data_IF_612700984823
#
_entry.id   IF_612700984823
#
_cell.length_a   1.000
_cell.length_b   1.000
_cell.length_c   1.000
_cell.angle_alpha   90.00
_cell.angle_beta   90.00
_cell.angle_gamma   90.00
#
_symmetry.space_group_name_H-M   'P 1'
#
loop_
_entity.id
_entity.type
_entity.pdbx_description
1 polymer ?
#
# COMPACT_ATOMS: atom_id res chain seq x y z
N UNK A 1 2.28 33.75 -23.19
CA UNK A 1 3.13 33.71 -21.61
C UNK A 1 2.03 33.32 -20.67
N UNK A 2 0.82 33.09 -20.31
CA UNK A 2 0.13 32.45 -19.20
C UNK A 2 0.53 30.98 -19.11
N UNK A 3 0.38 30.21 -20.39
CA UNK A 3 0.42 29.33 -20.65
C UNK A 3 1.90 28.30 -20.40
N UNK A 4 3.08 29.39 -20.79
CA UNK A 4 3.90 29.13 -21.03
C UNK A 4 4.61 29.05 -19.50
N UNK A 5 4.50 29.86 -18.36
CA UNK A 5 4.40 29.88 -16.54
C UNK A 5 4.06 28.60 -16.21
N UNK A 6 2.57 28.25 -16.67
CA UNK A 6 2.06 26.84 -16.26
C UNK A 6 2.67 25.71 -16.47
N UNK A 7 2.94 25.87 -17.60
CA UNK A 7 4.05 24.29 -18.12
C UNK A 7 5.33 24.31 -17.46
N UNK A 8 5.81 25.46 -17.33
CA UNK A 8 7.17 25.44 -17.00
C UNK A 8 7.37 25.47 -15.35
N UNK A 9 5.61 25.91 -14.44
CA UNK A 9 5.39 25.31 -13.32
C UNK A 9 5.08 23.65 -13.04
N UNK A 10 4.72 23.28 -13.40
CA UNK A 10 4.39 21.71 -13.78
C UNK A 10 5.55 20.88 -13.81
N UNK A 11 6.36 21.37 -14.99
CA UNK A 11 7.82 20.52 -15.33
C UNK A 11 8.49 20.96 -13.78
N UNK A 12 8.40 22.18 -13.13
CA UNK A 12 9.47 22.30 -12.54
C UNK A 12 9.12 21.20 -10.51
N UNK A 13 7.51 21.62 -10.62
CA UNK A 13 6.68 20.39 -9.93
C UNK A 13 7.20 18.98 -9.69
N UNK A 14 7.30 18.29 -11.02
CA UNK A 14 7.94 17.13 -11.24
C UNK A 14 9.38 17.01 -11.01
N UNK A 15 10.11 18.06 -11.22
CA UNK A 15 11.58 18.20 -10.59
C UNK A 15 11.94 18.09 -9.18
N UNK A 16 11.03 18.81 -8.73
CA UNK A 16 11.21 19.10 -6.99
C UNK A 16 10.85 17.83 -6.36
N UNK A 17 9.48 17.01 -7.05
CA UNK A 17 8.97 15.80 -6.81
C UNK A 17 10.49 14.42 -6.54
N UNK A 18 11.18 14.57 -8.03
CA UNK A 18 12.37 13.69 -8.21
C UNK A 18 13.60 14.05 -7.23
N UNK A 19 13.60 15.75 -6.91
CA UNK A 19 14.92 15.78 -6.18
C UNK A 19 14.69 15.05 -4.53
N UNK A 20 13.21 15.06 -4.12
CA UNK A 20 12.93 14.79 -3.00
C UNK A 20 12.85 13.19 -2.59
N UNK A 21 12.66 12.94 -3.64
CA UNK A 21 12.56 11.64 -3.75
C UNK A 21 14.05 11.02 -4.06
N UNK A 22 15.25 11.62 -4.32
CA UNK A 22 16.31 11.39 -4.25
C UNK A 22 17.06 11.56 -3.09
N UNK A 23 16.33 12.45 -2.24
CA UNK A 23 16.65 12.78 -0.50
C UNK A 23 16.61 12.02 0.34
N UNK A 24 14.76 11.89 -0.09
CA UNK A 24 14.40 10.30 1.05
C UNK A 24 14.62 9.30 0.60
N UNK A 25 15.64 8.68 -0.46
CA UNK A 25 16.13 7.32 -0.33
C UNK A 25 16.94 7.39 0.02
N UNK A 26 17.97 8.36 0.23
CA UNK A 26 19.41 7.97 0.20
C UNK A 26 19.40 8.64 2.21
N UNK A 27 18.24 8.90 2.55
CA UNK A 27 17.77 8.74 4.11
C UNK A 27 17.56 6.96 4.81
N UNK A 28 17.06 6.42 3.54
CA UNK A 28 17.03 5.32 3.86
C UNK A 28 17.94 3.87 4.07
N UNK A 29 19.42 4.52 3.38
CA UNK A 29 20.72 3.81 3.60
C UNK A 29 21.35 4.02 4.80
N UNK A 30 20.65 5.15 5.85
CA UNK A 30 21.46 5.61 6.72
C UNK A 30 21.25 4.54 7.96
N UNK A 31 20.36 3.56 8.08
CA UNK A 31 20.04 2.98 8.97
C UNK A 31 19.27 1.17 7.94
N UNK A 32 20.25 0.32 7.84
CA UNK A 32 19.23 -0.82 7.05
C UNK A 32 18.23 -1.69 8.04
N UNK A 33 17.36 -2.13 7.11
CA UNK A 33 16.19 -2.36 7.50
C UNK A 33 16.39 -3.72 8.93
N UNK A 34 15.87 -4.17 10.06
CA UNK A 34 16.17 -5.70 10.67
C UNK A 34 15.83 -6.82 9.54
N UNK A 35 16.78 -7.82 10.12
CA UNK A 35 16.86 -8.43 9.01
C UNK A 35 16.34 -10.16 9.90
N UNK A 36 15.17 -11.22 9.32
CA UNK A 36 14.23 -11.12 10.02
C UNK A 36 15.38 -12.83 10.80
N UNK A 37 16.45 -13.23 9.63
CA UNK A 37 17.54 -14.53 10.12
C UNK A 37 17.78 -13.72 11.41
N UNK A 38 18.49 -12.65 11.83
CA UNK A 38 19.42 -12.39 13.04
C UNK A 38 18.54 -12.77 13.96
N UNK A 39 17.34 -12.52 14.35
CA UNK A 39 15.82 -12.68 15.45
C UNK A 39 16.03 -14.61 15.38
N UNK A 40 15.92 -15.19 13.98
CA UNK A 40 15.96 -16.78 14.05
C UNK A 40 17.05 -17.26 14.96
N UNK A 41 18.20 -16.93 14.13
CA UNK A 41 19.70 -17.49 14.65
C UNK A 41 20.21 -16.93 16.11
N UNK A 42 19.23 -16.15 16.60
CA UNK A 42 19.35 -15.70 18.40
C UNK A 42 18.48 -15.96 18.83
N UNK A 43 17.48 -16.14 18.61
CA UNK A 43 16.55 -16.85 19.29
C UNK A 43 15.66 -18.02 19.87
N UNK A 44 15.85 -18.96 17.69
CA UNK A 44 16.52 -19.91 18.65
C UNK A 44 17.46 -21.16 18.94
N UNK A 45 17.05 -21.68 19.96
CA UNK A 45 18.41 -22.92 20.27
C UNK A 45 18.65 -23.36 18.90
N UNK A 46 20.24 -23.07 18.83
CA UNK A 46 21.18 -23.60 17.98
C UNK A 46 21.28 -25.12 17.98
N UNK A 47 21.39 -25.96 19.20
CA UNK A 47 20.87 -27.13 19.15
C UNK A 47 19.49 -27.58 18.80
N UNK A 48 18.31 -27.44 18.59
CA UNK A 48 16.75 -27.69 18.29
C UNK A 48 17.08 -28.01 16.72
N UNK A 49 18.20 -26.63 16.29
CA UNK A 49 17.90 -26.45 15.38
C UNK A 49 19.04 -27.47 14.47
N UNK A 50 19.82 -27.45 14.91
CA UNK A 50 21.10 -28.81 14.19
C UNK A 50 20.13 -30.20 14.16
N UNK A 51 19.51 -30.25 15.47
CA UNK A 51 18.30 -31.96 15.27
C UNK A 51 17.94 -32.05 14.53
N UNK A 52 17.09 -31.09 14.55
CA UNK A 52 16.54 -30.77 12.87
C UNK A 52 16.68 -31.18 11.64
N UNK A 53 17.86 -30.49 11.32
CA UNK A 53 18.78 -30.95 10.57
C UNK A 53 19.20 -32.56 10.64
N UNK A 54 19.85 -33.09 11.55
CA UNK A 54 20.32 -34.43 11.40
C UNK A 54 18.75 -35.43 11.09
N UNK A 55 17.82 -34.95 11.92
CA UNK A 55 16.63 -36.25 11.68
C UNK A 55 15.82 -35.35 9.93
N UNK A 56 16.03 -34.40 9.67
CA UNK A 56 15.84 -34.48 8.38
C UNK A 56 16.76 -34.87 6.85
N UNK A 57 18.25 -35.10 7.59
CA UNK A 57 18.79 -35.48 6.72
C UNK A 57 18.51 -37.03 6.76
N UNK A 58 18.59 -37.70 7.95
CA UNK A 58 18.44 -39.04 8.17
C UNK A 58 16.71 -39.53 7.69
N UNK A 59 16.04 -38.74 7.70
CA UNK A 59 14.56 -39.40 6.85
C UNK A 59 15.03 -39.04 5.52
N UNK A 60 15.56 -38.66 4.87
CA UNK A 60 16.04 -38.20 3.37
C UNK A 60 16.42 -39.66 3.10
N UNK A 61 17.84 -40.05 3.79
CA UNK A 61 17.99 -41.83 3.37
C UNK A 61 17.43 -42.63 3.37
N UNK A 62 16.50 -42.46 4.71
CA UNK A 62 15.27 -43.70 4.84
C UNK A 62 14.45 -43.73 3.81
N UNK A 63 13.84 -42.68 3.49
CA UNK A 63 13.31 -42.46 1.84
C UNK A 63 13.64 -43.05 0.63
N UNK A 64 15.07 -42.46 0.07
CA UNK A 64 15.61 -43.32 -0.64
C UNK A 64 15.98 -44.70 -0.65
N UNK A 65 16.15 -45.54 0.56
CA UNK A 65 16.06 -46.86 0.95
C UNK A 65 14.86 -47.53 0.74
N UNK A 66 13.78 -46.74 1.00
CA UNK A 66 12.14 -47.23 1.23
C UNK A 66 11.93 -47.69 -0.52
N UNK A 67 12.45 -46.52 -1.35
CA UNK A 67 12.58 -46.42 -2.64
C UNK A 67 13.14 -47.66 -3.34
N UNK A 68 13.76 -47.87 -3.07
CA UNK A 68 15.10 -48.92 -3.46
C UNK A 68 14.48 -50.31 -2.90
N UNK A 69 13.91 -50.45 -1.99
CA UNK A 69 13.31 -51.84 -1.33
C UNK A 69 12.17 -52.14 -1.60
N UNK A 70 11.46 -51.01 -2.07
CA UNK A 70 9.78 -50.91 -2.89
C UNK A 70 10.15 -51.75 -4.50
N UNK A 71 11.30 -51.20 -5.21
CA UNK A 71 11.71 -51.89 -6.49
C UNK A 71 11.70 -53.32 -6.14
N UNK A 72 12.78 -53.12 -5.42
CA UNK A 72 13.11 -54.70 -5.06
C UNK A 72 11.95 -55.52 -4.46
N UNK A 73 11.06 -55.45 -3.74
CA UNK A 73 9.90 -55.76 -3.79
C UNK A 73 8.93 -56.10 -4.73
N UNK A 74 8.87 -54.96 -5.69
CA UNK A 74 8.33 -55.45 -6.98
C UNK A 74 8.68 -56.59 -7.97
N UNK A 75 10.03 -56.34 -8.38
CA UNK A 75 10.91 -57.44 -8.83
C UNK A 75 10.32 -58.77 -8.30
N UNK A 76 10.57 -58.97 -6.89
CA UNK A 76 10.21 -60.36 -6.02
C UNK A 76 8.64 -60.50 -6.54
N UNK A 77 7.87 -59.90 -6.18
CA UNK A 77 6.66 -60.14 -6.39
C UNK A 77 6.11 -60.59 -7.74
N UNK A 78 6.65 -59.93 -8.88
CA UNK A 78 6.98 -60.80 -10.31
C UNK A 78 7.09 -62.06 -10.65
N UNK A 79 8.70 -62.01 -9.76
CA UNK A 79 9.25 -63.65 -9.20
C UNK A 79 8.57 -65.00 -8.94
N UNK A 80 8.08 -64.15 -7.90
CA UNK A 80 7.09 -65.00 -7.24
C UNK A 80 5.11 -65.27 -8.22
N UNK A 81 5.09 -64.65 -8.24
CA UNK A 81 3.67 -64.63 -9.75
C UNK A 81 4.33 -65.64 -10.80
N UNK A 82 5.57 -65.29 -11.31
CA UNK A 82 6.01 -66.59 -12.57
C UNK A 82 6.28 -68.12 -11.54
N UNK A 83 6.82 -68.16 -10.19
CA UNK A 83 7.16 -69.15 -9.45
C UNK A 83 5.75 -69.84 -9.27
N UNK A 84 4.71 -69.32 -8.99
CA UNK A 84 3.47 -69.70 -8.45
C UNK A 84 2.78 -70.39 -9.11
N UNK A 85 2.51 -69.40 -10.99
CA UNK A 85 2.41 -69.78 -11.75
C UNK A 85 2.84 -71.42 -13.05
N UNK A 86 4.07 -71.49 -12.61
CA UNK A 86 4.44 -72.60 -12.96
C UNK A 86 4.61 -73.93 -11.48
N UNK A 87 4.60 -73.38 -10.45
CA UNK A 87 3.94 -74.58 -9.74
C UNK A 87 2.13 -75.29 -9.68
N UNK A 88 1.57 -74.06 -10.17
CA UNK A 88 0.12 -74.62 -10.62
C UNK A 88 0.14 -75.00 -12.22
N UNK A 89 0.71 -74.74 -12.98
CA UNK A 89 0.89 -75.55 -14.23
C UNK A 89 0.90 -76.91 -13.87
N UNK A 90 2.19 -77.19 -13.14
CA UNK A 90 2.84 -78.38 -12.89
C UNK A 90 2.13 -79.30 -12.02
N UNK A 91 1.30 -78.86 -10.93
CA UNK A 91 0.11 -79.57 -10.08
C UNK A 91 -1.13 -79.80 -11.39
N UNK A 92 -1.43 -78.84 -12.05
CA UNK A 92 -2.50 -79.05 -12.88
C UNK A 92 -2.03 -80.44 -13.86
N UNK A 93 -1.21 -80.41 -14.22
CA UNK A 93 -0.80 -81.73 -15.21
C UNK A 93 -0.59 -82.64 -14.35
N UNK A 94 -0.08 -82.51 -12.98
CA UNK A 94 -0.30 -83.76 -11.82
C UNK A 94 -1.74 -84.48 -11.85
N UNK A 95 -2.16 -83.68 -11.36
CA UNK A 95 -4.07 -83.89 -11.33
C UNK A 95 -4.76 -84.79 -12.16
N UNK A 96 -3.96 -83.66 -13.50
CA UNK A 96 -4.71 -84.43 -14.64
C UNK A 96 -4.42 -86.10 -14.99
N UNK A 97 -2.72 -86.16 -14.66
CA UNK A 97 -2.89 -87.66 -14.77
C UNK A 97 -3.22 -88.39 -13.54
N UNK A 98 -3.22 -87.99 -12.36
CA UNK A 98 -3.90 -88.72 -12.05
C UNK A 98 -5.23 -89.04 -12.15
N UNK A 99 -5.97 -88.13 -12.69
CA UNK A 99 -7.58 -88.12 -13.06
C UNK A 99 -7.84 -89.03 -13.86
N UNK A 100 -6.65 -89.25 -14.87
CA UNK A 100 -6.89 -90.19 -16.20
C UNK A 100 -6.38 -91.54 -15.33
N UNK A 101 -6.33 -92.17 -14.47
CA UNK A 101 -6.06 -93.07 -13.98
C UNK A 101 -4.55 -93.51 -14.44
N UNK A 102 -3.84 -92.74 -14.92
CA UNK A 102 -2.23 -93.46 -14.72
C UNK A 102 -1.68 -92.73 -13.65
N UNK A 103 -0.59 -93.36 -13.38
CA UNK A 103 0.50 -92.83 -12.46
C UNK A 103 1.03 -92.02 -12.89
N UNK A 104 1.80 -90.84 -12.63
CA UNK A 104 2.85 -89.84 -12.68
C UNK A 104 3.81 -90.28 -12.74
N UNK A 105 4.61 -89.91 -13.47
CA UNK A 105 5.91 -90.65 -14.41
C UNK A 105 6.71 -89.77 -12.90
N UNK A 106 8.01 -90.35 -13.10
CA UNK A 106 9.23 -90.06 -11.67
C UNK A 106 9.70 -88.73 -12.31
N UNK A 107 9.79 -88.38 -13.32
CA UNK A 107 10.51 -86.82 -13.73
C UNK A 107 9.00 -85.84 -13.41
N UNK A 108 7.73 -86.50 -13.59
CA UNK A 108 6.83 -85.19 -13.64
C UNK A 108 6.53 -85.05 -12.20
N UNK A 109 6.94 -86.11 -10.91
CA UNK A 109 6.87 -85.89 -9.49
C UNK A 109 7.82 -84.80 -9.17
N UNK A 110 9.17 -85.23 -10.03
CA UNK A 110 10.66 -84.60 -9.40
C UNK A 110 10.25 -82.91 -10.13
N UNK A 111 9.49 -82.76 -11.45
CA UNK A 111 9.48 -81.30 -11.30
C UNK A 111 8.28 -80.71 -10.70
N UNK A 112 7.47 -81.22 -10.10
CA UNK A 112 6.28 -80.64 -8.96
C UNK A 112 7.11 -80.42 -7.59
N UNK A 113 7.95 -81.35 -7.50
CA UNK A 113 8.75 -80.74 -6.50
C UNK A 113 9.88 -79.51 -6.77
N UNK A 114 10.41 -79.76 -7.52
CA UNK A 114 11.51 -78.39 -8.31
C UNK A 114 10.33 -77.13 -7.92
N UNK A 115 9.17 -77.41 -8.58
CA UNK A 115 8.71 -75.86 -9.08
C UNK A 115 7.76 -75.53 -7.46
N UNK A 116 7.91 -76.60 -6.62
CA UNK A 116 7.31 -76.16 -5.45
C UNK A 116 8.28 -75.51 -4.64
N UNK A 117 9.56 -75.94 -4.54
CA UNK A 117 10.75 -75.85 -4.05
C UNK A 117 10.80 -74.19 -4.48
N UNK A 118 11.00 -73.71 -5.70
CA UNK A 118 11.42 -72.92 -6.06
C UNK A 118 10.24 -71.80 -5.79
N UNK A 119 8.99 -72.20 -5.61
CA UNK A 119 7.66 -71.03 -5.30
C UNK A 119 7.59 -71.14 -4.03
N UNK A 120 8.44 -71.93 -2.72
CA UNK A 120 8.67 -71.49 -1.40
C UNK A 120 9.73 -70.70 -1.31
N UNK A 121 10.96 -70.56 -2.22
CA UNK A 121 12.19 -69.77 -2.26
C UNK A 121 11.84 -68.19 -2.74
N UNK A 122 11.23 -68.29 -3.66
CA UNK A 122 10.47 -66.94 -4.01
C UNK A 122 9.70 -66.11 -3.22
N UNK A 123 8.30 -67.08 -2.58
CA UNK A 123 8.14 -66.68 -1.50
C UNK A 123 8.96 -66.08 -0.30
N UNK A 124 9.68 -66.53 0.07
CA UNK A 124 10.40 -66.16 1.07
C UNK A 124 11.11 -65.09 0.79
N UNK A 125 11.76 -64.57 -0.31
CA UNK A 125 12.42 -63.36 -0.60
C UNK A 125 11.22 -62.52 -0.87
N UNK A 126 9.95 -62.49 -0.78
CA UNK A 126 9.25 -61.47 -1.42
C UNK A 126 8.82 -61.31 0.47
N UNK A 127 8.94 -61.95 1.24
CA UNK A 127 8.39 -61.77 2.54
C UNK A 127 9.08 -61.14 3.23
N UNK A 128 10.56 -61.02 2.95
CA UNK A 128 12.32 -60.78 3.27
C UNK A 128 12.01 -59.35 3.30
N UNK A 129 11.56 -59.05 1.55
CA UNK A 129 12.03 -57.44 1.21
C UNK A 129 10.79 -56.81 2.15
N UNK A 130 8.96 -57.52 1.85
CA UNK A 130 8.36 -57.25 2.49
C UNK A 130 8.19 -56.60 4.32
N UNK A 131 9.23 -57.46 4.86
CA UNK A 131 9.77 -57.01 5.95
C UNK A 131 10.11 -55.97 6.27
N UNK A 132 11.70 -56.08 5.18
CA UNK A 132 12.28 -54.90 5.41
C UNK A 132 11.62 -53.46 4.96
N UNK A 133 10.63 -53.48 3.89
CA UNK A 133 9.86 -52.22 3.74
C UNK A 133 9.09 -51.57 4.93
N UNK A 134 8.90 -52.90 6.04
CA UNK A 134 7.79 -52.25 7.13
C UNK A 134 8.89 -52.16 7.99
N UNK A 135 9.96 -52.15 8.13
CA UNK A 135 10.84 -51.64 8.96
C UNK A 135 11.25 -50.37 8.80
N UNK A 136 11.52 -50.42 7.45
CA UNK A 136 12.00 -48.73 7.17
C UNK A 136 10.93 -47.92 7.39
N UNK A 137 9.36 -48.43 7.09
CA UNK A 137 8.32 -48.01 7.10
C UNK A 137 8.14 -47.31 8.91
N UNK A 138 8.54 -48.12 9.84
CA UNK A 138 8.52 -47.91 11.34
C UNK A 138 9.22 -47.10 11.50
N UNK A 139 11.17 -46.73 11.25
CA UNK A 139 11.61 -46.37 11.31
C UNK A 139 11.68 -44.59 10.78
N UNK A 140 10.86 -44.28 9.44
CA UNK A 140 10.66 -43.33 9.10
C UNK A 140 9.24 -42.95 10.04
N UNK A 141 8.39 -43.56 10.25
CA UNK A 141 7.49 -43.26 11.44
C UNK A 141 7.60 -42.44 12.92
N UNK A 142 8.85 -43.19 13.27
CA UNK A 142 9.49 -42.71 14.09
C UNK A 142 10.48 -41.27 14.24
N UNK A 143 10.98 -41.33 13.29
CA UNK A 143 11.71 -39.98 12.96
C UNK A 143 10.94 -38.94 12.86
N UNK A 144 9.62 -38.90 12.03
CA UNK A 144 8.89 -38.08 11.66
C UNK A 144 7.72 -37.72 13.02
N UNK A 145 7.56 -38.41 13.94
CA UNK A 145 7.48 -38.28 15.44
C UNK A 145 8.45 -37.68 16.28
N UNK A 146 9.70 -37.42 16.10
CA UNK A 146 10.34 -36.69 16.64
C UNK A 146 10.81 -34.98 16.05
N UNK A 147 10.81 -35.32 14.48
CA UNK A 147 10.62 -33.98 13.81
C UNK A 147 9.23 -33.51 14.19
N UNK A 148 7.86 -33.87 14.79
CA UNK A 148 6.63 -33.18 15.30
C UNK A 148 7.30 -32.60 16.86
N UNK A 149 7.90 -33.72 17.34
CA UNK A 149 8.18 -32.91 18.49
C UNK A 149 8.77 -31.78 19.12
N UNK A 150 9.98 -32.34 18.12
CA UNK A 150 10.93 -30.93 18.01
C UNK A 150 10.05 -29.56 17.39
N UNK A 151 9.39 -29.89 16.50
CA UNK A 151 8.87 -28.48 15.84
C UNK A 151 7.82 -28.12 16.96
N UNK A 152 7.43 -28.93 17.84
CA UNK A 152 6.48 -28.28 18.59
C UNK A 152 7.01 -27.52 19.81
N UNK A 153 8.10 -27.77 19.85
CA UNK A 153 9.50 -26.77 20.96
C UNK A 153 9.86 -25.65 20.07
N UNK A 154 10.54 -25.66 18.67
CA UNK A 154 10.83 -24.77 18.13
C UNK A 154 9.98 -23.56 17.84
N UNK A 155 8.57 -24.24 17.79
CA UNK A 155 7.33 -23.18 17.49
C UNK A 155 7.37 -21.92 17.82
N UNK A 156 6.78 -22.13 19.37
CA UNK A 156 7.23 -21.05 20.40
C UNK A 156 7.94 -20.02 19.62
N UNK A 157 9.28 -20.34 19.92
CA UNK A 157 10.56 -19.86 19.63
C UNK A 157 10.76 -18.67 18.55
N UNK A 158 10.25 -19.82 17.29
CA UNK A 158 9.80 -18.89 16.31
C UNK A 158 9.11 -17.83 16.69
N UNK A 159 7.56 -17.85 17.16
CA UNK A 159 7.01 -16.64 17.45
C UNK A 159 7.53 -15.90 18.13
N UNK A 160 8.08 -15.92 19.15
CA UNK A 160 8.36 -15.48 19.80
C UNK A 160 9.84 -14.33 18.74
N UNK A 161 10.73 -15.04 17.94
CA UNK A 161 11.50 -14.19 17.57
C UNK A 161 11.31 -13.69 16.38
N UNK A 162 9.92 -13.80 15.78
CA UNK A 162 8.79 -13.24 15.18
C UNK A 162 8.07 -11.75 15.65
N UNK A 163 7.59 -11.62 16.87
CA UNK A 163 7.29 -11.10 17.88
C UNK A 163 8.27 -9.69 17.87
N UNK A 164 9.63 -10.20 18.28
CA UNK A 164 10.48 -8.87 18.48
C UNK A 164 11.20 -8.63 17.06
N UNK A 165 11.31 -9.21 15.73
CA UNK A 165 11.22 -8.49 14.98
C UNK A 165 10.29 -7.69 14.22
N UNK A 166 9.23 -7.96 14.59
CA UNK A 166 7.70 -7.14 14.30
C UNK A 166 7.82 -5.61 15.31
N UNK A 167 7.87 -5.81 16.50
CA UNK A 167 8.56 -4.68 17.27
C UNK A 167 10.37 -4.03 17.02
N UNK A 168 10.76 -4.36 16.51
CA UNK A 168 12.49 -3.80 15.66
C UNK A 168 11.73 -3.11 14.43
N UNK A 169 11.01 -4.11 13.93
CA UNK A 169 10.25 -3.32 12.43
C UNK A 169 9.58 -2.07 12.80
N UNK A 170 9.12 -2.06 13.58
CA UNK A 170 8.10 -1.03 13.85
C UNK A 170 8.75 0.47 14.45
N UNK A 171 9.78 0.08 15.25
CA UNK A 171 11.06 0.97 15.61
C UNK A 171 11.64 1.59 14.84
N UNK A 172 12.25 0.72 13.96
CA UNK A 172 12.79 1.13 12.96
C UNK A 172 11.92 2.00 11.71
N UNK A 173 10.90 1.97 11.61
CA UNK A 173 9.74 2.72 10.47
C UNK A 173 9.51 3.93 10.91
N UNK A 174 9.24 4.09 12.36
CA UNK A 174 9.01 5.00 13.08
C UNK A 174 9.89 6.05 12.98
N UNK A 175 11.47 5.48 13.42
CA UNK A 175 12.57 6.43 13.52
C UNK A 175 12.86 7.34 12.22
N UNK A 176 13.07 5.78 11.17
CA UNK A 176 13.23 6.66 9.71
C UNK A 176 11.82 7.73 9.10
N UNK A 177 10.61 7.47 9.78
CA UNK A 177 9.66 8.48 9.34
C UNK A 177 9.58 9.51 9.53
N UNK A 178 10.39 9.71 11.26
CA UNK A 178 10.79 10.96 12.13
C UNK A 178 12.21 11.85 11.26
N UNK A 179 12.96 10.88 10.94
CA UNK A 179 14.10 11.52 10.49
C UNK A 179 13.24 12.12 8.64
N UNK A 180 12.74 11.43 7.97
CA UNK A 180 12.33 12.09 6.64
C UNK A 180 11.45 13.24 6.81
N UNK A 181 10.60 13.04 8.08
CA UNK A 181 9.21 14.61 8.03
C UNK A 181 10.23 15.11 9.11
N UNK A 182 11.32 15.33 9.75
CA UNK A 182 12.15 16.40 10.30
C UNK A 182 12.78 17.35 9.43
N UNK A 183 12.79 16.49 7.73
CA UNK A 183 13.40 17.16 7.17
C UNK A 183 12.68 18.20 5.79
N UNK A 184 11.17 17.28 5.55
CA UNK A 184 10.32 17.91 4.55
C UNK A 184 9.60 18.98 5.36
N UNK A 185 9.18 18.57 6.74
CA UNK A 185 7.96 19.37 7.05
C UNK A 185 8.98 21.09 6.89
N UNK A 186 9.76 21.33 7.94
CA UNK A 186 10.36 22.65 7.31
C UNK A 186 10.58 23.33 6.38
N UNK A 187 10.22 22.52 5.05
CA UNK A 187 11.07 22.90 3.64
C UNK A 187 9.12 22.73 3.80
N UNK A 188 8.47 22.71 3.62
CA UNK A 188 7.39 22.85 3.37
C UNK A 188 6.24 24.04 4.50
N UNK A 189 6.66 24.18 5.76
CA UNK A 189 6.46 25.31 6.13
C UNK A 189 6.83 26.14 5.71
N UNK A 190 8.17 26.56 5.32
CA UNK A 190 8.94 27.62 4.65
C UNK A 190 8.47 27.89 3.59
N UNK A 191 7.89 27.07 2.71
CA UNK A 191 7.31 27.69 1.44
C UNK A 191 5.68 27.62 1.37
N UNK A 192 4.96 27.41 2.37
CA UNK A 192 3.71 28.01 2.94
C UNK A 192 3.38 29.31 3.47
N UNK A 193 4.77 29.45 4.33
CA UNK A 193 5.14 31.09 4.79
C UNK A 193 5.19 31.92 4.04
N UNK A 194 6.42 31.32 2.83
CA UNK A 194 6.95 32.57 1.86
C UNK A 194 5.64 32.71 1.06
N UNK A 195 4.79 31.83 0.48
CA UNK A 195 3.87 32.25 0.22
C UNK A 195 2.80 33.37 0.95
N UNK A 196 1.92 33.00 1.78
CA UNK A 196 1.40 33.92 2.81
C UNK A 196 1.71 35.37 3.17
N UNK A 197 3.38 35.48 2.92
CA UNK A 197 3.64 36.64 2.87
C UNK A 197 3.84 37.47 1.97
N UNK A 198 4.17 36.93 1.17
CA UNK A 198 4.48 37.48 -0.22
C UNK A 198 3.49 37.55 -1.41
N UNK A 199 2.34 38.03 -0.91
CA UNK A 199 1.31 38.23 -1.85
C UNK A 199 1.39 38.75 -3.73
N UNK A 200 2.24 39.50 -3.77
CA UNK A 200 2.28 40.48 -4.96
C UNK A 200 3.78 39.98 -5.61
N UNK A 201 4.97 38.92 -5.26
CA UNK A 201 5.78 38.26 -5.47
C UNK A 201 5.98 37.35 -6.59
N UNK A 202 6.49 37.80 -8.19
CA UNK A 202 6.62 37.04 -9.33
C UNK A 202 7.19 35.83 -9.27
N UNK A 203 7.74 35.34 -8.14
CA UNK A 203 7.87 33.92 -7.02
C UNK A 203 7.00 32.87 -7.17
N UNK A 204 5.40 33.10 -6.89
CA UNK A 204 4.62 32.49 -6.53
C UNK A 204 4.22 31.31 -6.85
N UNK A 205 4.40 31.16 -8.63
CA UNK A 205 4.46 29.72 -9.04
C UNK A 205 5.47 28.82 -8.41
N UNK A 206 6.59 29.48 -8.77
CA UNK A 206 7.35 28.57 -7.84
C UNK A 206 7.34 27.85 -6.60
N UNK A 207 7.27 28.97 -5.55
CA UNK A 207 6.55 28.45 -4.43
C UNK A 207 5.42 28.36 -3.97
N UNK A 208 4.30 27.61 -5.14
CA UNK A 208 3.53 26.82 -5.44
C UNK A 208 4.01 25.42 -5.61
N UNK A 209 4.51 25.16 -6.31
CA UNK A 209 5.09 23.96 -7.05
C UNK A 209 6.09 23.34 -5.39
N UNK A 210 6.95 24.03 -5.05
CA UNK A 210 8.02 23.63 -3.85
C UNK A 210 6.61 23.34 -2.64
N UNK A 211 5.68 24.01 -2.48
CA UNK A 211 4.43 23.56 -1.44
C UNK A 211 3.56 22.40 -1.89
N UNK A 212 3.39 22.33 -3.22
CA UNK A 212 2.89 21.24 -3.55
C UNK A 212 3.63 20.02 -3.68
N UNK A 213 4.46 20.14 -4.02
CA UNK A 213 5.60 18.83 -4.17
C UNK A 213 6.03 18.25 -2.63
N UNK A 214 6.34 19.35 -1.97
CA UNK A 214 6.75 18.85 0.17
C UNK A 214 5.50 18.15 0.36
N UNK A 215 4.34 18.61 0.28
CA UNK A 215 2.98 18.23 0.94
C UNK A 215 3.11 17.24 0.35
N UNK A 216 2.81 16.74 -1.03
CA UNK A 216 2.30 15.68 -1.58
C UNK A 216 3.71 14.48 -0.94
N UNK A 217 4.67 14.55 -0.68
CA UNK A 217 5.90 13.95 0.08
C UNK A 217 5.53 13.60 1.22
N UNK A 218 5.01 14.56 2.20
CA UNK A 218 4.44 14.58 3.45
C UNK A 218 3.64 13.40 3.42
N UNK A 219 2.51 13.60 2.32
CA UNK A 219 1.34 12.72 2.64
C UNK A 219 1.79 10.96 2.22
N UNK A 220 2.63 10.76 1.61
CA UNK A 220 3.44 9.95 0.95
C UNK A 220 4.09 9.33 1.98
N UNK A 221 5.09 9.96 2.22
CA UNK A 221 5.55 9.10 3.66
C UNK A 221 5.08 8.83 5.11
N UNK A 222 3.69 9.89 5.18
CA UNK A 222 2.78 9.41 6.44
C UNK A 222 1.92 7.86 6.38
N UNK A 223 1.69 7.92 4.88
CA UNK A 223 1.00 6.76 4.27
C UNK A 223 1.80 5.40 4.47
N UNK A 224 3.07 5.79 4.33
CA UNK A 224 3.91 4.65 3.95
C UNK A 224 4.10 4.14 5.33
N UNK A 225 4.58 4.91 6.62
CA UNK A 225 5.60 4.53 7.41
C UNK A 225 4.45 4.77 8.82
N UNK A 226 3.34 5.26 8.96
CA UNK A 226 2.26 5.21 10.06
C UNK A 226 1.21 4.30 9.78
N UNK A 227 1.20 3.25 10.52
CA UNK A 227 -0.61 2.59 10.79
C UNK A 227 -1.38 3.32 10.54
N UNK A 228 -2.57 3.19 9.96
CA UNK A 228 -3.59 3.83 9.66
C UNK A 228 -4.30 3.87 10.89
N UNK A 229 -3.96 3.60 11.87
CA UNK A 229 -4.61 4.79 13.55
C UNK A 229 -4.32 5.98 13.47
N UNK A 230 -3.43 6.47 13.20
CA UNK A 230 -3.17 7.22 13.30
C UNK A 230 -2.98 8.59 12.36
N UNK A 231 -2.61 8.20 10.92
CA UNK A 231 -3.24 8.99 9.51
C UNK A 231 -4.67 9.58 9.88
N UNK A 232 -5.17 8.60 10.63
CA UNK A 232 -6.96 8.98 10.27
C UNK A 232 -6.82 10.43 10.93
N UNK A 233 -6.53 10.48 12.06
CA UNK A 233 -6.70 11.56 13.04
C UNK A 233 -6.09 12.75 12.27
N UNK A 234 -4.71 12.87 12.07
CA UNK A 234 -4.23 13.89 11.17
C UNK A 234 -4.79 14.23 9.61
N UNK A 235 -5.30 13.50 9.05
CA UNK A 235 -5.81 13.29 7.86
C UNK A 235 -7.63 14.28 8.04
N UNK A 236 -7.80 13.83 9.14
CA UNK A 236 -9.14 14.29 9.48
C UNK A 236 -8.92 15.75 10.15
N UNK A 237 -8.24 16.25 11.05
CA UNK A 237 -7.83 17.32 11.54
C UNK A 237 -7.50 18.14 10.28
N UNK A 238 -6.20 17.62 9.61
CA UNK A 238 -5.97 18.63 8.29
C UNK A 238 -7.57 19.05 7.55
N UNK A 239 -8.02 18.24 7.02
CA UNK A 239 -9.35 18.18 6.70
C UNK A 239 -9.81 19.08 7.06
N UNK A 240 -10.74 19.02 8.82
CA UNK A 240 -11.30 20.17 9.70
C UNK A 240 -10.80 21.76 9.21
N UNK A 241 -9.38 21.81 9.06
CA UNK A 241 -8.77 23.21 9.22
C UNK A 241 -8.92 23.59 7.86
N UNK A 242 -8.63 22.74 6.67
CA UNK A 242 -8.83 23.34 5.51
C UNK A 242 -9.98 24.06 5.11
N UNK A 243 -11.23 23.13 6.02
CA UNK A 243 -12.76 23.85 5.40
C UNK A 243 -12.74 25.15 6.32
N UNK A 244 -12.34 24.70 7.86
CA UNK A 244 -12.85 25.69 8.36
C UNK A 244 -12.22 27.32 7.82
N UNK A 245 -10.66 26.89 7.66
CA UNK A 245 -9.76 28.06 7.18
C UNK A 245 -10.71 29.06 5.46
N UNK A 246 -11.70 27.34 4.97
CA UNK A 246 -11.89 28.06 3.47
C UNK A 246 -13.26 28.92 3.72
N UNK A 247 -14.04 28.32 5.06
CA UNK A 247 -15.34 28.61 5.43
C UNK A 247 -15.00 30.54 5.84
N UNK A 248 -14.20 30.35 6.81
CA UNK A 248 -13.47 32.08 7.02
C UNK A 248 -12.92 32.64 5.72
N UNK A 249 -12.80 32.47 4.60
CA UNK A 249 -12.40 33.10 3.86
C UNK A 249 -13.67 33.51 3.13
N UNK A 250 -14.64 32.67 2.79
CA UNK A 250 -16.14 32.28 2.40
C UNK A 250 -16.82 33.57 2.86
N UNK A 251 -16.80 33.59 4.82
CA UNK A 251 -17.44 34.61 5.62
C UNK A 251 -16.83 36.06 5.38
N UNK A 252 -15.59 36.09 5.27
CA UNK A 252 -14.39 37.31 4.88
C UNK A 252 -14.86 37.84 3.27
N UNK A 253 -15.10 37.11 2.56
CA UNK A 253 -15.46 37.61 1.22
C UNK A 253 -16.74 38.34 0.99
N UNK A 254 -17.55 37.56 1.74
CA UNK A 254 -19.14 37.93 1.76
C UNK A 254 -19.04 39.05 2.86
N UNK A 255 -18.99 39.36 3.80
CA UNK A 255 -18.51 40.15 4.68
C UNK A 255 -18.01 41.85 3.95
N UNK A 256 -17.23 41.55 3.43
CA UNK A 256 -16.37 42.83 2.45
C UNK A 256 -15.89 42.80 0.85
N UNK A 257 -17.10 42.56 0.18
CA UNK A 257 -16.76 42.73 -1.37
C UNK A 257 -15.37 43.62 -1.60
N UNK A 258 -15.16 43.13 -2.49
CA UNK A 258 -13.83 43.64 -3.07
C UNK A 258 -13.81 45.71 -3.46
N UNK A 259 -13.46 46.19 -3.00
CA UNK A 259 -13.74 48.00 -3.41
C UNK A 259 -13.77 47.83 -4.93
N UNK A 260 -12.98 47.18 -5.79
CA UNK A 260 -12.95 47.43 -7.07
C UNK A 260 -13.93 47.33 -8.04
N UNK A 261 -14.91 45.82 -7.17
CA UNK A 261 -15.93 44.76 -7.97
C UNK A 261 -17.28 45.95 -7.64
N UNK A 262 -17.07 47.39 -6.30
CA UNK A 262 -18.26 47.50 -5.86
C UNK A 262 -18.39 48.77 -6.88
N UNK A 263 -17.02 49.09 -6.74
CA UNK A 263 -16.90 50.79 -7.97
C UNK A 263 -17.77 50.42 -9.33
N UNK A 264 -17.10 48.94 -9.39
CA UNK A 264 -17.48 48.65 -11.21
C UNK A 264 -19.05 48.65 -11.30
N UNK A 265 -19.38 48.04 -10.22
CA UNK A 265 -20.88 47.80 -10.26
C UNK A 265 -22.05 49.50 -9.72
N UNK A 266 -21.26 49.81 -9.24
CA UNK A 266 -21.74 51.15 -9.38
C UNK A 266 -21.65 52.00 -10.47
N UNK A 267 -20.66 51.74 -11.08
CA UNK A 267 -20.82 52.43 -12.17
C UNK A 267 -21.27 52.08 -13.42
N UNK A 268 -21.53 50.77 -13.58
CA UNK A 268 -23.00 49.90 -13.94
C UNK A 268 -24.54 50.06 -13.79
N UNK A 269 -24.73 50.33 -12.67
CA UNK A 269 -26.16 51.14 -12.31
C UNK A 269 -26.47 52.43 -12.39
N UNK A 270 -25.23 53.58 -12.52
CA UNK A 270 -25.39 54.54 -13.40
C UNK A 270 -25.52 54.89 -14.79
N UNK A 271 -25.22 54.47 -15.29
CA UNK A 271 -25.30 53.85 -16.90
C UNK A 271 -26.32 53.14 -17.28
N UNK A 272 -27.30 52.80 -16.35
CA UNK A 272 -28.09 51.77 -16.40
C UNK A 272 -29.54 52.69 -15.70
N UNK A 273 -29.41 54.17 -15.71
CA UNK A 273 -30.12 54.74 -14.64
C UNK A 273 -31.20 54.53 -13.62
N UNK A 274 -30.41 53.60 -12.39
CA UNK A 274 -30.99 52.68 -11.78
C UNK A 274 -29.67 53.14 -10.62
N UNK A 275 -30.47 53.22 -9.06
CA UNK A 275 -29.76 53.84 -7.89
C UNK A 275 -28.75 52.24 -7.18
N UNK A 276 -28.03 52.61 -7.14
CA UNK A 276 -26.34 51.54 -6.80
C UNK A 276 -27.29 50.50 -5.47
N UNK A 277 -27.95 51.78 -4.41
CA UNK A 277 -27.64 50.59 -3.40
C UNK A 277 -29.54 49.48 -3.39
N UNK A 278 -30.28 50.51 -4.09
CA UNK A 278 -31.97 49.57 -4.20
C UNK A 278 -32.58 49.69 -5.57
N UNK A 279 -31.28 49.72 -6.66
CA UNK A 279 -31.88 49.48 -8.04
C UNK A 279 -33.10 49.92 -8.49
N UNK A 280 -33.77 51.39 -7.49
CA UNK A 280 -34.66 52.11 -8.09
C UNK A 280 -34.33 53.41 -9.38
N UNK A 281 -35.18 52.69 -10.06
CA UNK A 281 -34.82 53.76 -11.01
C UNK A 281 -35.22 54.98 -11.58
N UNK A 282 -34.36 55.92 -12.14
CA UNK A 282 -34.89 57.27 -11.85
C UNK A 282 -34.69 57.82 -12.74
N UNK A 283 -35.56 59.01 -13.41
CA UNK A 283 -35.60 60.13 -15.01
C UNK A 283 -33.84 60.47 -15.00
N UNK A 284 -34.09 60.49 -16.28
CA UNK A 284 -32.93 61.17 -17.20
C UNK A 284 -32.74 62.83 -16.61
N UNK A 285 -33.89 63.55 -16.38
CA UNK A 285 -33.84 64.85 -16.19
C UNK A 285 -34.14 64.89 -14.43
N UNK A 286 -32.74 64.94 -14.06
CA UNK A 286 -32.38 65.08 -12.64
C UNK A 286 -31.82 66.12 -12.49
N UNK A 287 -32.53 67.30 -11.33
CA UNK A 287 -31.67 68.60 -11.30
C UNK A 287 -30.19 68.21 -10.57
N UNK A 288 -29.59 69.40 -10.09
CA UNK A 288 -27.64 69.19 -9.92
C UNK A 288 -27.85 68.66 -8.82
N UNK A 289 -28.61 68.46 -7.66
CA UNK A 289 -28.73 67.41 -6.54
C UNK A 289 -30.14 66.48 -6.45
N UNK A 290 -30.09 65.48 -6.41
CA UNK A 290 -30.75 64.00 -6.32
C UNK A 290 -30.68 63.12 -5.42
N UNK A 291 -31.25 63.46 -4.73
CA UNK A 291 -32.06 61.97 -3.84
C UNK A 291 -32.78 61.13 -4.03
N UNK A 292 -32.04 59.61 -4.10
CA UNK A 292 -33.40 58.74 -4.13
C UNK A 292 -34.44 58.43 -2.83
N UNK A 293 -35.48 58.48 -3.37
CA UNK A 293 -37.14 58.63 -2.55
C UNK A 293 -36.91 57.31 -2.00
N UNK A 294 -36.85 56.37 -2.63
CA UNK A 294 -36.37 54.76 -1.88
C UNK A 294 -35.95 54.07 -0.66
N UNK A 295 -34.23 55.15 -0.98
CA UNK A 295 -33.31 54.45 -0.28
C UNK A 295 -32.87 55.81 0.74
N UNK A 296 -33.27 57.09 0.20
CA UNK A 296 -32.57 58.39 0.74
C UNK A 296 -31.12 57.97 0.18
N UNK A 297 -30.49 57.53 -0.54
CA UNK A 297 -29.09 57.88 -0.72
C UNK A 297 -28.81 58.76 -1.88
N UNK A 298 -28.14 60.03 -1.30
CA UNK A 298 -27.66 61.21 -2.55
C UNK A 298 -27.09 60.55 -3.75
N UNK A 299 -27.82 60.50 -4.68
CA UNK A 299 -26.97 60.23 -6.24
C UNK A 299 -26.23 61.11 -6.55
N UNK A 300 -26.90 61.90 -6.95
CA UNK A 300 -26.36 63.32 -7.31
C UNK A 300 -26.15 64.56 -6.45
N UNK A 301 -24.76 65.69 -6.38
CA UNK A 301 -24.22 66.28 -5.65
C UNK A 301 -23.49 67.14 -6.32
N UNK A 302 -23.64 68.88 -6.17
CA UNK A 302 -22.90 69.79 -6.70
C UNK A 302 -21.36 69.28 -6.63
N UNK A 303 -20.77 70.00 -8.02
CA UNK A 303 -19.05 69.25 -7.56
C UNK A 303 -18.32 70.44 -6.37
N UNK A 304 -17.92 70.53 -5.59
CA UNK A 304 -17.45 72.07 -4.93
C UNK A 304 -16.25 72.62 -5.88
N UNK A 305 -15.39 71.86 -6.78
CA UNK A 305 -14.33 72.20 -7.69
C UNK A 305 -14.99 72.95 -9.29
N UNK A 306 -15.89 72.38 -9.59
CA UNK A 306 -16.76 73.08 -11.33
C UNK A 306 -18.10 73.48 -10.91
N UNK A 307 -18.88 73.28 -9.80
CA UNK A 307 -20.61 73.27 -9.69
C UNK A 307 -21.43 72.33 -10.39
N UNK A 308 -21.06 71.61 -11.17
CA UNK A 308 -21.69 70.87 -12.20
C UNK A 308 -21.85 69.51 -11.30
N UNK A 309 -22.87 69.03 -11.48
CA UNK A 309 -23.72 67.61 -10.80
C UNK A 309 -22.68 66.47 -11.02
N UNK A 310 -22.45 65.70 -9.92
CA UNK A 310 -21.67 64.57 -9.70
C UNK A 310 -22.67 63.52 -9.28
N UNK A 311 -21.59 62.50 -9.75
CA UNK A 311 -22.14 61.43 -8.89
C UNK A 311 -21.07 61.02 -7.58
N UNK A 312 -22.30 60.93 -6.79
CA UNK A 312 -21.70 61.16 -5.34
C UNK A 312 -21.10 59.75 -5.24
N UNK A 313 -21.37 58.42 -5.43
CA UNK A 313 -20.99 57.50 -5.04
C UNK A 313 -19.53 56.99 -5.73
N UNK A 314 -19.21 57.64 -7.02
CA UNK A 314 -17.84 57.61 -7.67
C UNK A 314 -16.67 58.33 -7.13
N UNK A 315 -15.58 57.97 -6.88
CA UNK A 315 -14.66 58.84 -6.45
C UNK A 315 -13.72 59.99 -7.11
N UNK A 316 -14.42 60.03 -8.48
CA UNK A 316 -14.10 60.92 -9.82
C UNK A 316 -15.16 61.79 -10.25
N UNK A 317 -15.54 63.03 -10.38
CA UNK A 317 -15.75 63.83 -10.81
C UNK A 317 -15.96 64.03 -12.86
N UNK A 318 -17.06 63.36 -13.51
CA UNK A 318 -16.87 63.40 -15.02
C UNK A 318 -16.52 64.48 -15.70
N UNK A 319 -16.61 65.84 -14.96
CA UNK A 319 -16.81 66.77 -15.69
C UNK A 319 -15.42 67.31 -15.29
N UNK A 320 -14.65 67.63 -14.13
CA UNK A 320 -13.46 68.41 -14.13
C UNK A 320 -12.07 67.13 -13.22
N UNK A 321 -12.49 65.94 -13.36
CA UNK A 321 -11.66 65.11 -12.57
C UNK A 321 -11.36 65.10 -11.02
N UNK A 322 -12.31 65.89 -10.21
CA UNK A 322 -11.91 66.33 -9.07
C UNK A 322 -11.89 64.64 -8.44
N UNK A 323 -10.91 64.47 -7.26
CA UNK A 323 -11.20 63.21 -6.75
C UNK A 323 -11.67 63.88 -5.42
N UNK A 324 -12.78 62.76 -4.26
CA UNK A 324 -12.94 63.47 -3.38
C UNK A 324 -13.70 62.06 -2.63
N UNK A 325 -13.34 61.93 -1.79
CA UNK A 325 -13.99 60.49 -0.53
C UNK A 325 -15.35 60.48 -1.11
N UNK A 326 -15.47 59.27 -1.73
CA UNK A 326 -16.87 58.91 -2.00
C UNK A 326 -17.76 58.59 -0.87
N UNK A 327 -18.96 59.52 -0.57
CA UNK A 327 -19.46 59.49 0.71
C UNK A 327 -19.88 58.57 1.31
N UNK A 328 -19.06 57.51 1.99
CA UNK A 328 -19.49 56.28 2.75
C UNK A 328 -20.96 56.85 3.23
N UNK A 329 -22.29 56.57 2.90
CA UNK A 329 -23.30 56.62 3.20
C UNK A 329 -22.91 55.48 4.63
N UNK A 330 -22.98 55.73 5.78
CA UNK A 330 -22.63 55.11 7.10
C UNK A 330 -24.20 53.73 7.14
N UNK A 331 -23.32 53.14 7.34
CA UNK A 331 -23.80 51.67 7.56
C UNK A 331 -25.39 51.54 8.42
#
# INVERSE_FOLDING_TARGET
MRWTIRLLSVVLFFLFIGLLCYIIGDIDDLRPPPELQNFYDTGIDAELTRAQREFNASLEVIRMDKARQQEIKTNRSEAMGVARDTWAQAQRVHQFELTAGRQPSTELREELAQAHEGYTAAQATFEEANTELADLGAQEYAIKQELATLENRIRPQRVEAYDLYEEATKDHNHTLATYKLSFIIPVSLLAAWALAKRRESIYRPILKALLLASFFWVVVVMHEHFEFKYFKYIALTAAVLIVLAFLVRLLQSSARPRPDLLLKQRRESYHRNTCPECAYSYPDDHGDAFTCPACGTGLFANCNACGNSRHNLLPFCIHCGSEEAASAVSA
#
